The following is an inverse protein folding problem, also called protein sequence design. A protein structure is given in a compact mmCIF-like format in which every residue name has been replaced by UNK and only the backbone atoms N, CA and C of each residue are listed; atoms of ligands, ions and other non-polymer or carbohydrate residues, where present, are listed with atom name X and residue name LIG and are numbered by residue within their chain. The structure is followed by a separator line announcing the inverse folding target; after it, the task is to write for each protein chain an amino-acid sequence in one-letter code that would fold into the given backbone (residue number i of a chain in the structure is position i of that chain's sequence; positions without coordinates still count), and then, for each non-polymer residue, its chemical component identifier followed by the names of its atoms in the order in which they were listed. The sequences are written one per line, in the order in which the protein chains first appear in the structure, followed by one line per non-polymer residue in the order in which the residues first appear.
data_IF_841155106330
#
_entry.id   IF_841155106330
#
_cell.length_a   1.000
_cell.length_b   1.000
_cell.length_c   1.000
_cell.angle_alpha   90.00
_cell.angle_beta   90.00
_cell.angle_gamma   90.00
#
_symmetry.space_group_name_H-M   'P 1'
#
loop_
_entity.id
_entity.type
_entity.pdbx_description
1 polymer ?
#
# COMPACT_ATOMS: atom_id res chain seq x y z
N UNK A 1 -14.21 -20.04 2.60
CA UNK A 1 -13.47 -20.84 3.11
C UNK A 1 -12.02 -19.98 3.69
N UNK A 2 -12.13 -19.03 4.32
CA UNK A 2 -10.57 -18.17 4.57
C UNK A 2 -9.52 -19.45 5.12
N UNK A 3 -8.21 -19.26 4.05
CA UNK A 3 -7.07 -20.04 4.55
C UNK A 3 -6.30 -19.01 5.80
N UNK A 4 -6.36 -19.35 7.38
CA UNK A 4 -5.97 -18.66 7.76
C UNK A 4 -4.47 -19.46 8.39
N UNK A 5 -4.05 -20.51 7.40
CA UNK A 5 -2.60 -20.75 7.45
C UNK A 5 -1.22 -19.82 7.19
N UNK A 6 -2.64 -19.09 5.89
CA UNK A 6 -1.02 -17.76 5.72
C UNK A 6 -1.15 -16.62 6.64
N UNK A 7 -1.77 -16.85 7.15
CA UNK A 7 -1.99 -15.81 7.90
C UNK A 7 -1.13 -15.16 9.31
N UNK A 8 -0.13 -14.40 9.25
CA UNK A 8 1.15 -14.58 9.89
C UNK A 8 1.08 -13.32 10.76
N UNK A 9 2.32 -13.42 12.39
CA UNK A 9 1.44 -12.50 13.36
C UNK A 9 2.40 -11.20 12.54
N UNK A 10 3.49 -11.17 11.77
CA UNK A 10 3.99 -10.31 10.94
C UNK A 10 2.61 -9.44 9.85
N UNK A 11 2.13 -10.16 9.25
CA UNK A 11 0.78 -9.67 8.43
C UNK A 11 -0.45 -9.34 9.21
N UNK A 12 -0.80 -9.83 10.88
CA UNK A 12 -1.56 -8.89 11.44
C UNK A 12 -0.96 -7.67 11.79
N UNK A 13 0.18 -7.29 12.55
CA UNK A 13 1.02 -6.20 12.79
C UNK A 13 0.76 -5.09 11.78
N UNK A 14 1.37 -5.94 10.85
CA UNK A 14 1.64 -4.91 9.53
C UNK A 14 0.00 -4.21 9.11
N UNK A 15 -0.87 -4.93 8.68
CA UNK A 15 -2.59 -4.91 8.56
C UNK A 15 -3.03 -3.72 8.94
N UNK A 16 -3.03 -4.31 10.28
CA UNK A 16 -3.23 -3.10 11.68
C UNK A 16 -2.96 -1.99 12.06
N UNK A 17 -1.59 -1.84 11.47
CA UNK A 17 -0.65 -0.68 11.16
C UNK A 17 -1.73 0.07 9.57
N UNK A 18 -1.28 -0.45 8.74
CA UNK A 18 -1.98 0.14 7.28
C UNK A 18 -3.71 0.61 7.56
N UNK A 19 -4.21 -0.65 8.16
CA UNK A 19 -6.02 -0.32 8.32
C UNK A 19 -6.13 0.68 9.21
N UNK A 20 -5.99 0.65 10.38
CA UNK A 20 -6.24 1.69 11.86
C UNK A 20 -5.62 2.56 12.18
N UNK A 21 -4.08 2.30 13.30
CA UNK A 21 -3.52 3.56 13.48
C UNK A 21 -2.18 3.30 13.46
N UNK A 22 -1.32 3.74 12.91
CA UNK A 22 -1.72 5.44 12.03
C UNK A 22 -1.89 5.52 10.68
N UNK A 23 -2.50 3.94 10.53
CA UNK A 23 -2.74 4.01 8.64
C UNK A 23 -4.51 4.57 8.19
N UNK A 24 -5.08 4.02 7.84
CA UNK A 24 -5.99 4.21 7.09
C UNK A 24 -7.62 5.00 7.97
N UNK A 25 -7.47 4.07 9.13
CA UNK A 25 -8.41 5.25 9.46
C UNK A 25 -8.43 6.55 10.45
N UNK A 26 -6.65 7.09 10.59
CA UNK A 26 -6.63 8.27 10.79
C UNK A 26 -6.09 9.21 9.96
N UNK A 27 -6.08 8.44 8.75
CA UNK A 27 -6.44 9.71 6.98
C UNK A 27 -7.24 10.08 7.33
N UNK A 28 -8.75 9.00 7.36
CA UNK A 28 -10.35 9.59 7.15
C UNK A 28 -10.60 10.21 8.12
N UNK A 29 -10.54 9.90 9.34
CA UNK A 29 -11.02 10.76 10.48
C UNK A 29 -10.40 12.38 10.21
N UNK A 30 -9.02 12.48 9.93
CA UNK A 30 -8.33 13.60 9.31
C UNK A 30 -8.91 14.39 8.21
N UNK A 31 -9.08 13.61 7.34
CA UNK A 31 -9.93 14.25 6.50
C UNK A 31 -11.04 14.31 6.41
N UNK A 32 -12.02 14.07 7.22
CA UNK A 32 -13.30 13.98 7.59
C UNK A 32 -13.09 15.28 8.40
N UNK A 33 -12.49 16.01 9.42
CA UNK A 33 -12.55 16.72 10.13
C UNK A 33 -11.80 18.21 9.27
N UNK A 34 -11.15 18.09 8.44
CA UNK A 34 -10.47 18.96 7.11
C UNK A 34 -11.35 19.84 6.72
N UNK A 35 -11.00 21.06 7.20
CA UNK A 35 -11.90 22.51 6.41
C UNK A 35 -11.74 22.94 5.19
N UNK A 36 -11.69 21.99 4.60
CA UNK A 36 -11.72 21.44 2.90
C UNK A 36 -13.21 21.38 2.46
N UNK A 37 -13.79 22.48 1.19
CA UNK A 37 -14.90 21.96 0.42
C UNK A 37 -15.22 20.46 0.76
N UNK A 38 -16.30 20.27 0.89
CA UNK A 38 -17.05 18.89 0.66
C UNK A 38 -17.03 18.52 -0.32
N UNK A 39 -17.19 19.21 -1.98
CA UNK A 39 -17.16 19.44 -3.51
C UNK A 39 -15.94 18.88 -3.83
N UNK A 40 -14.87 19.11 -3.21
CA UNK A 40 -13.42 18.90 -3.68
C UNK A 40 -12.85 17.95 -2.80
N UNK A 41 -12.84 17.41 -1.61
CA UNK A 41 -12.82 16.25 -1.06
C UNK A 41 -13.66 15.15 -1.65
N UNK A 42 -14.86 15.13 -2.41
CA UNK A 42 -15.34 14.06 -3.48
C UNK A 42 -14.49 14.31 -4.60
N UNK A 43 -13.85 15.29 -5.16
CA UNK A 43 -13.75 15.02 -6.33
C UNK A 43 -12.27 15.01 -6.41
N UNK A 44 -11.37 15.14 -5.21
CA UNK A 44 -9.88 15.23 -5.18
C UNK A 44 -9.59 13.69 -4.67
N UNK A 45 -10.17 12.97 -4.58
CA UNK A 45 -9.95 11.63 -3.94
C UNK A 45 -8.76 11.01 -5.30
N UNK A 46 -7.60 10.37 -4.44
CA UNK A 46 -6.24 9.94 -5.21
C UNK A 46 -6.38 8.63 -4.37
N UNK A 47 -6.18 7.51 -4.79
CA UNK A 47 -6.06 6.41 -4.41
C UNK A 47 -4.41 6.31 -4.45
N UNK A 48 -3.68 6.54 -4.85
CA UNK A 48 -2.52 6.69 -4.68
C UNK A 48 -2.05 7.65 -3.21
N UNK A 49 -2.27 8.67 -3.61
CA UNK A 49 -2.20 8.99 -1.94
C UNK A 49 -2.63 8.53 -0.73
N UNK A 50 -3.69 8.07 -0.87
CA UNK A 50 -4.31 6.91 0.34
C UNK A 50 -3.49 5.81 0.59
N UNK A 51 -3.34 5.18 -0.61
CA UNK A 51 -2.56 4.02 0.03
C UNK A 51 -1.12 4.22 0.01
N UNK A 52 -0.47 4.71 -0.54
CA UNK A 52 0.85 5.10 -0.61
C UNK A 52 1.22 6.06 0.84
N UNK A 53 0.13 6.83 1.19
CA UNK A 53 0.61 7.29 2.84
C UNK A 53 0.76 5.80 3.70
N UNK A 54 -0.32 5.36 3.69
CA UNK A 54 -0.61 4.28 4.45
C UNK A 54 1.04 3.24 4.23
N UNK A 55 1.07 2.55 3.48
CA UNK A 55 2.83 1.32 2.72
C UNK A 55 3.81 2.71 3.25
N UNK A 56 4.28 4.30 3.41
CA UNK A 56 4.70 4.94 4.17
C UNK A 56 4.49 4.63 5.40
N UNK A 57 3.69 4.78 6.07
CA UNK A 57 3.32 4.55 7.84
C UNK A 57 4.22 3.37 7.98
N UNK A 58 3.84 2.31 7.45
CA UNK A 58 3.76 0.92 7.50
C UNK A 58 5.53 1.08 7.78
N UNK A 59 6.78 1.48 7.14
CA UNK A 59 8.27 1.29 7.11
C UNK A 59 8.48 2.87 8.45
N UNK A 60 7.29 3.65 8.54
CA UNK A 60 8.11 5.35 9.28
C UNK A 60 7.64 4.80 10.52
N UNK A 61 6.58 3.59 11.16
CA UNK A 61 6.42 3.38 12.50
C UNK A 61 6.65 2.18 12.91
N UNK A 62 7.72 1.47 12.00
CA UNK A 62 8.18 -0.09 12.67
C UNK A 62 8.51 -0.09 13.82
N UNK A 63 8.85 1.30 14.82
CA UNK A 63 9.22 1.23 15.91
C UNK A 63 8.09 0.74 17.02
N UNK A 64 7.09 1.16 16.68
CA UNK A 64 6.00 0.23 17.41
C UNK A 64 5.90 -0.80 17.90
N UNK A 65 6.33 -1.72 16.90
CA UNK A 65 6.91 -3.38 16.95
C UNK A 65 8.39 -3.99 17.42
N UNK A 66 8.84 -2.82 17.96
CA UNK A 66 10.52 -2.81 18.19
C UNK A 66 11.00 -3.79 19.19
N UNK A 67 9.89 -4.84 19.84
CA UNK A 67 10.32 -5.76 20.26
C UNK A 67 10.11 -7.27 19.10
N UNK A 68 9.94 -7.01 18.04
CA UNK A 68 9.94 -8.35 16.96
C UNK A 68 10.83 -8.17 15.49
N UNK A 69 12.15 -8.69 16.14
CA UNK A 69 13.16 -8.65 15.33
C UNK A 69 12.93 -8.65 13.93
N UNK A 70 12.12 -9.45 13.85
CA UNK A 70 11.98 -9.78 12.58
C UNK A 70 10.48 -9.10 11.08
N UNK A 71 9.79 -7.63 12.22
CA UNK A 71 9.22 -7.10 11.45
C UNK A 71 9.40 -6.09 10.08
N UNK A 72 10.65 -5.28 10.53
CA UNK A 72 11.26 -4.66 9.38
C UNK A 72 11.70 -5.82 8.27
N UNK A 73 11.58 -6.69 8.40
CA UNK A 73 12.14 -7.80 7.09
C UNK A 73 10.48 -7.81 6.63
N UNK A 74 9.72 -8.36 7.07
CA UNK A 74 8.18 -8.48 7.07
C UNK A 74 7.65 -7.03 5.89
N UNK A 75 7.80 -5.82 6.63
CA UNK A 75 8.02 -4.43 5.94
C UNK A 75 8.27 -4.63 4.65
N UNK A 76 9.50 -5.09 4.17
CA UNK A 76 10.70 -5.01 3.36
C UNK A 76 9.65 -5.63 2.17
N UNK A 77 9.35 -7.19 2.93
CA UNK A 77 8.83 -8.02 1.88
C UNK A 77 7.23 -7.56 1.27
N UNK A 78 6.60 -6.86 2.03
CA UNK A 78 5.41 -6.01 1.77
C UNK A 78 5.60 -5.11 0.56
N UNK A 79 6.47 -4.15 0.43
CA UNK A 79 7.21 -3.11 -0.49
C UNK A 79 7.48 -4.72 -1.43
N UNK A 80 8.25 -5.39 -1.49
CA UNK A 80 8.51 -6.37 -2.19
C UNK A 80 7.16 -6.77 -3.25
N UNK A 81 6.31 -7.53 -2.26
CA UNK A 81 4.85 -7.24 -2.91
C UNK A 81 4.01 -6.18 -3.55
N UNK A 82 4.29 -5.32 -3.34
CA UNK A 82 3.60 -3.74 -3.61
C UNK A 82 4.00 -3.78 -5.09
N UNK A 83 5.82 -4.24 -5.54
CA UNK A 83 6.16 -3.66 -6.57
C UNK A 83 6.01 -5.08 -7.39
N UNK A 84 5.84 -5.86 -7.46
CA UNK A 84 5.37 -7.14 -8.06
C UNK A 84 3.93 -6.64 -8.47
N UNK A 85 3.27 -6.53 -7.76
CA UNK A 85 2.06 -6.09 -8.69
C UNK A 85 1.74 -4.75 -9.58
N UNK A 86 2.61 -4.50 -9.82
CA UNK A 86 2.78 -3.57 -10.74
C UNK A 86 3.33 -3.94 -11.79
N UNK A 87 4.40 -4.90 -11.58
CA UNK A 87 4.64 -6.09 -12.67
C UNK A 87 3.65 -6.74 -13.26
N UNK A 88 2.66 -7.27 -12.81
CA UNK A 88 1.90 -8.19 -12.66
C UNK A 88 0.45 -7.45 -13.50
N UNK A 89 0.44 -5.70 -13.09
CA UNK A 89 -0.37 -5.23 -13.96
C UNK A 89 0.15 -4.98 -15.59
N UNK A 90 1.51 -4.50 -15.35
CA UNK A 90 2.07 -4.60 -17.01
C UNK A 90 1.90 -5.21 -17.65
N UNK A 91 1.97 -6.52 -16.80
CA UNK A 91 2.34 -8.04 -17.84
C UNK A 91 1.13 -8.55 -18.69
N UNK A 92 -0.05 -8.29 -17.49
CA UNK A 92 -1.49 -8.66 -17.95
C UNK A 92 -1.85 -7.59 -18.99
N UNK A 93 -1.73 -6.77 -19.02
CA UNK A 93 -3.05 -5.06 -19.79
C UNK A 93 -1.64 -4.83 -20.20
N UNK A 94 -0.76 -4.69 -20.62
CA UNK A 94 0.35 -4.12 -21.26
C UNK A 94 0.87 -4.75 -22.33
N UNK A 95 1.93 -6.06 -22.15
CA UNK A 95 2.33 -6.66 -22.16
C UNK A 95 1.52 -7.99 -22.70
N UNK A 96 0.35 -8.12 -22.45
CA UNK A 96 -0.15 -9.36 -23.32
C UNK A 96 -0.24 -10.59 -22.84
N UNK A 97 0.45 -11.11 -21.33
CA UNK A 97 0.99 -12.02 -20.42
C UNK A 97 -0.40 -12.75 -20.23
N UNK A 98 -0.23 -14.41 -20.15
CA UNK A 98 -1.63 -15.04 -19.62
C UNK A 98 -1.96 -14.72 -18.64
N UNK A 99 -3.04 -15.28 -17.48
CA UNK A 99 -3.67 -15.63 -16.21
C UNK A 99 -2.08 -16.21 -15.40
N UNK A 100 -2.36 -17.33 -16.78
CA UNK A 100 -1.31 -18.25 -16.10
C UNK A 100 0.42 -17.45 -15.71
N UNK A 101 0.43 -16.94 -16.25
CA UNK A 101 1.83 -16.60 -16.29
C UNK A 101 1.71 -15.41 -15.29
N UNK A 102 1.03 -14.85 -15.15
CA UNK A 102 0.66 -13.72 -13.77
C UNK A 102 0.99 -14.59 -12.87
N UNK A 103 -0.13 -15.69 -12.57
CA UNK A 103 0.38 -16.75 -11.39
C UNK A 103 2.00 -17.08 -11.08
N UNK A 104 2.44 -17.68 -12.06
CA UNK A 104 4.16 -17.81 -11.66
C UNK A 104 5.07 -16.86 -11.16
N UNK A 105 4.74 -15.60 -11.52
CA UNK A 105 4.89 -14.36 -11.35
C UNK A 105 4.92 -14.54 -9.50
N UNK A 106 3.90 -14.69 -9.20
CA UNK A 106 3.84 -14.66 -7.68
C UNK A 106 4.41 -15.66 -7.02
N UNK A 107 4.28 -16.83 -7.54
CA UNK A 107 5.00 -18.44 -6.82
C UNK A 107 6.69 -17.64 -6.74
N UNK A 108 6.88 -17.42 -8.08
CA UNK A 108 8.41 -17.17 -8.12
C UNK A 108 8.92 -16.20 -7.54
N UNK A 109 8.41 -15.17 -7.68
CA UNK A 109 8.52 -13.76 -7.17
C UNK A 109 8.72 -13.41 -5.61
N UNK A 110 7.61 -13.82 -5.24
CA UNK A 110 6.70 -13.90 -3.65
C UNK A 110 6.74 -15.17 -2.82
N UNK A 111 7.37 -16.18 -3.69
CA UNK A 111 6.84 -17.65 -2.82
C UNK A 111 5.55 -18.12 -2.33
N UNK A 112 4.61 -17.53 -3.03
CA UNK A 112 3.22 -18.11 -2.80
C UNK A 112 2.80 -19.14 -3.33
N UNK A 113 1.86 -19.54 -2.57
CA UNK A 113 1.43 -21.34 -3.51
C UNK A 113 0.46 -20.75 -4.53
N UNK A 114 0.03 -21.62 -5.26
CA UNK A 114 -0.53 -21.55 -6.23
C UNK A 114 -2.27 -20.82 -6.13
N UNK A 115 -2.64 -21.28 -4.91
CA UNK A 115 -4.11 -21.09 -4.56
C UNK A 115 -4.13 -19.52 -4.32
N UNK A 116 -2.89 -19.36 -3.49
CA UNK A 116 -2.64 -17.21 -3.26
C UNK A 116 -2.44 -16.71 -4.49
N UNK A 117 -1.95 -17.11 -4.98
CA UNK A 117 -1.09 -16.64 -6.33
C UNK A 117 -2.25 -16.37 -7.41
N UNK A 118 -3.20 -17.56 -7.51
CA UNK A 118 -4.35 -17.47 -8.56
C UNK A 118 -5.53 -16.14 -7.80
N UNK A 119 -5.29 -16.22 -6.42
CA UNK A 119 -6.30 -15.25 -5.67
C UNK A 119 -5.70 -13.87 -5.92
N UNK A 120 -4.73 -13.57 -6.29
CA UNK A 120 -3.84 -11.99 -6.14
C UNK A 120 -4.06 -11.84 -7.95
N UNK A 121 -4.52 -12.78 -8.50
CA UNK A 121 -4.66 -12.09 -10.40
C UNK A 121 -5.71 -12.26 -10.31
N UNK A 122 -6.79 -12.81 -9.83
CA UNK A 122 -7.95 -12.65 -9.90
C UNK A 122 -8.54 -10.95 -9.30
N UNK A 123 -7.86 -10.51 -8.05
CA UNK A 123 -7.91 -9.44 -7.65
C UNK A 123 -7.97 -8.27 -8.86
N UNK A 124 -6.42 -8.64 -9.39
CA UNK A 124 -6.00 -7.85 -10.88
C UNK A 124 -7.15 -7.92 -11.59
N UNK A 125 -7.93 -8.85 -12.73
CA UNK A 125 -9.08 -8.94 -13.28
C UNK A 125 -10.11 -7.97 -12.80
N UNK A 126 -10.38 -7.84 -11.49
CA UNK A 126 -11.43 -7.39 -11.01
C UNK A 126 -11.19 -5.79 -10.59
N UNK A 127 -9.88 -5.43 -10.74
CA UNK A 127 -9.53 -3.52 -10.44
C UNK A 127 -8.44 -4.11 -11.20
N UNK A 128 -8.37 -3.70 -12.53
CA UNK A 128 -6.95 -3.29 -13.41
C UNK A 128 -6.12 -2.09 -12.87
N UNK A 129 -5.24 -2.15 -12.76
CA UNK A 129 -4.19 -0.93 -12.73
C UNK A 129 -4.55 -0.58 -11.20
N UNK A 130 -5.38 -0.91 -10.44
CA UNK A 130 -5.70 -0.28 -9.00
C UNK A 130 -4.46 -0.78 -7.80
N UNK A 131 -3.91 -1.90 -8.44
CA UNK A 131 -2.89 -3.03 -7.40
C UNK A 131 -1.18 -1.79 -7.81
N UNK A 132 -1.55 -0.80 -8.77
CA UNK A 132 -0.10 0.36 -8.87
C UNK A 132 -0.02 1.15 -8.07
N UNK A 133 -1.22 1.62 -7.39
CA UNK A 133 -1.35 2.70 -6.84
C UNK A 133 -0.36 2.81 -5.15
N UNK A 134 -0.01 1.16 -4.94
CA UNK A 134 0.62 1.05 -3.51
C UNK A 134 1.98 1.47 -3.75
N UNK A 135 2.39 0.78 -4.43
CA UNK A 135 4.27 1.14 -4.42
C UNK A 135 4.16 2.80 -4.87
N UNK A 136 3.30 2.78 -6.53
CA UNK A 136 3.52 4.05 -6.96
C UNK A 136 3.15 5.24 -6.00
N UNK A 137 2.52 5.28 -5.15
CA UNK A 137 2.20 6.12 -4.15
C UNK A 137 3.00 6.51 -3.19
N UNK A 138 3.68 5.32 -2.67
CA UNK A 138 4.81 5.43 -1.66
C UNK A 138 5.71 5.69 -2.08
N UNK A 139 5.86 5.33 -3.03
CA UNK A 139 7.34 5.55 -4.01
C UNK A 139 7.22 7.19 -4.25
N UNK A 140 6.51 8.08 -4.72
CA UNK A 140 6.08 9.12 -4.40
C UNK A 140 6.08 10.24 -3.71
N UNK A 141 5.41 10.11 -2.73
CA UNK A 141 5.49 10.06 -1.37
C UNK A 141 7.33 10.43 -0.70
N UNK A 142 7.88 9.16 -0.54
CA UNK A 142 8.94 9.20 -0.12
C UNK A 142 9.96 9.84 -1.09
N UNK A 143 9.96 9.56 -2.49
CA UNK A 143 10.75 11.12 -2.99
C UNK A 143 10.45 12.29 -3.14
N UNK A 144 9.35 13.14 -2.95
CA UNK A 144 8.89 14.70 -2.04
C UNK A 144 9.43 14.50 -0.66
N UNK A 145 9.20 13.65 0.17
CA UNK A 145 9.84 13.66 1.65
C UNK A 145 11.14 13.71 1.58
N UNK A 146 12.28 13.27 0.39
CA UNK A 146 13.34 13.33 0.44
C UNK A 146 13.85 15.21 0.00
N UNK A 147 12.88 15.40 -1.24
CA UNK A 147 13.29 16.46 -2.06
C UNK A 147 12.90 17.39 -1.62
N UNK A 148 12.02 18.03 -0.28
CA UNK A 148 11.62 18.98 0.65
C UNK A 148 11.93 19.08 1.90
N UNK A 149 12.66 17.75 2.64
CA UNK A 149 13.46 17.93 3.26
C UNK A 149 12.99 17.82 4.55
N UNK A 150 11.81 17.38 4.72
CA UNK A 150 11.05 17.38 5.83
C UNK A 150 11.50 16.39 6.89
N UNK A 151 10.97 16.64 8.21
CA UNK A 151 11.49 15.56 9.23
C UNK A 151 10.34 14.42 9.00
N UNK A 152 10.83 13.26 9.44
CA UNK A 152 9.45 11.73 9.41
C UNK A 152 7.74 12.56 9.83
N UNK A 153 8.32 13.68 10.94
CA UNK A 153 6.96 14.17 11.94
C UNK A 153 6.57 14.76 11.32
N UNK A 154 6.78 15.57 10.75
CA UNK A 154 6.68 16.93 10.15
C UNK A 154 5.49 16.26 9.11
N UNK A 155 6.60 15.38 8.00
CA UNK A 155 5.95 15.13 6.86
C UNK A 155 4.75 14.29 7.38
N UNK A 156 4.51 13.53 8.15
CA UNK A 156 3.59 12.38 8.44
C UNK A 156 2.31 13.54 8.85
N UNK A 157 3.02 14.54 9.75
CA UNK A 157 1.25 15.24 10.19
C UNK A 157 1.15 16.22 8.75
N UNK A 158 1.44 16.47 7.99
CA UNK A 158 1.45 17.00 6.28
C UNK A 158 0.57 16.49 5.49
N UNK A 159 0.74 15.31 5.55
CA UNK A 159 0.25 13.93 4.58
C UNK A 159 -1.00 13.49 5.11
N UNK A 160 -1.32 13.52 6.76
CA UNK A 160 -2.64 13.18 7.25
C UNK A 160 -3.70 14.69 7.50
N UNK A 161 -3.00 15.72 7.67
CA UNK A 161 -3.64 17.25 7.79
C UNK A 161 -4.10 17.54 6.30
N UNK A 162 -3.51 16.99 5.13
CA UNK A 162 -3.84 17.95 3.84
C UNK A 162 -5.29 17.49 3.63
N UNK A 163 -5.83 16.62 4.32
CA UNK A 163 -7.47 16.29 3.37
C UNK A 163 -6.70 15.16 2.18
N UNK A 164 -8.05 15.18 1.52
CA UNK A 164 -8.10 14.62 0.23
C UNK A 164 -7.67 15.70 -0.75
N UNK A 165 -6.62 15.37 -1.16
CA UNK A 165 -5.60 16.36 -2.12
C UNK A 165 -5.76 15.18 -3.74
N UNK A 166 -5.21 16.13 -5.01
CA UNK A 166 -4.89 15.25 -5.84
C UNK A 166 -3.17 14.63 -5.45
N UNK A 167 -2.29 14.02 -6.27
CA UNK A 167 -1.15 14.06 -6.14
C UNK A 167 -0.41 14.60 -7.65
N UNK A 168 -0.89 15.46 -8.03
CA UNK A 168 -0.59 16.22 -8.76
C UNK A 168 -0.33 17.64 -8.66
#
# INVERSE_FOLDING_TARGET
QYNYQNITDGWIKMNTMHETYPGHHVQFIRAAIDPTPETVKIGAKSVPLEEGTCIRTERAFTFIFAEDPFFPLFVAFRRHHASVRILVDLQLYYFGATLEDAVKIYEEELGFDRVTARAQVQAHQNAPGYFTCYYYGMKKICDWEKEYGYTKWDYTELLFSAGRISME
#
